data_IF_707676834294
#
_entry.id   IF_707676834294
#
_cell.length_a   1.000
_cell.length_b   1.000
_cell.length_c   1.000
_cell.angle_alpha   90.00
_cell.angle_beta   90.00
_cell.angle_gamma   90.00
#
_symmetry.space_group_name_H-M   'P 1'
#
loop_
_entity.id
_entity.type
_entity.pdbx_description
1 polymer ?
#
# COMPACT_ATOMS: atom_id res chain seq x y z
N UNK A 1 13.91 -5.50 16.06
CA UNK A 1 13.83 -7.79 16.39
C UNK A 1 14.68 -7.91 15.26
N UNK A 2 15.04 -9.07 15.20
CA UNK A 2 16.31 -9.92 14.18
C UNK A 2 15.95 -11.61 14.26
N UNK A 3 15.93 -11.43 12.84
CA UNK A 3 15.49 -13.42 12.66
C UNK A 3 16.70 -13.99 13.07
N UNK A 4 16.95 -15.26 13.59
CA UNK A 4 17.97 -15.87 14.05
C UNK A 4 18.36 -16.72 12.91
N UNK A 5 17.31 -16.70 11.55
CA UNK A 5 18.35 -17.26 10.41
C UNK A 5 18.64 -16.46 9.59
N UNK A 6 18.73 -14.78 9.90
CA UNK A 6 20.17 -13.63 9.70
C UNK A 6 21.52 -14.02 10.50
N UNK A 7 21.09 -14.31 11.96
CA UNK A 7 22.07 -14.35 12.87
C UNK A 7 22.93 -15.53 12.73
N UNK A 8 22.39 -16.62 12.13
CA UNK A 8 22.95 -17.56 11.95
C UNK A 8 23.79 -17.81 10.13
N UNK A 9 23.18 -16.73 9.29
CA UNK A 9 23.98 -16.32 7.93
C UNK A 9 24.72 -15.47 8.28
N UNK A 10 24.71 -14.86 9.40
CA UNK A 10 25.79 -13.31 9.55
C UNK A 10 27.01 -14.30 10.02
N UNK A 11 26.78 -14.79 11.40
CA UNK A 11 27.54 -15.65 11.99
C UNK A 11 28.50 -16.66 10.76
N UNK A 12 27.96 -16.71 9.95
CA UNK A 12 29.08 -18.05 9.01
C UNK A 12 29.48 -16.98 8.18
N UNK A 13 29.32 -16.50 7.73
CA UNK A 13 30.06 -15.08 6.91
C UNK A 13 31.18 -14.31 8.09
N UNK A 14 30.79 -14.19 9.23
CA UNK A 14 31.99 -13.58 10.02
C UNK A 14 32.67 -14.49 10.53
N UNK A 15 32.56 -16.05 10.32
CA UNK A 15 33.46 -17.30 11.07
C UNK A 15 33.58 -17.26 12.30
N UNK A 16 32.18 -16.11 13.75
CA UNK A 16 32.06 -16.20 14.52
C UNK A 16 30.97 -16.71 14.73
N UNK A 17 30.17 -17.58 15.90
CA UNK A 17 29.09 -17.31 16.62
C UNK A 17 28.58 -16.48 17.18
N UNK A 18 27.24 -16.09 17.08
CA UNK A 18 26.92 -14.90 17.50
C UNK A 18 25.54 -14.90 18.29
N UNK A 19 25.28 -14.22 19.71
CA UNK A 19 24.57 -15.12 20.50
C UNK A 19 23.38 -13.90 20.27
N UNK A 20 22.13 -14.67 20.35
CA UNK A 20 20.99 -13.23 20.67
C UNK A 20 20.90 -12.31 21.69
N UNK A 21 20.68 -11.09 21.05
CA UNK A 21 21.03 -9.39 21.96
C UNK A 21 22.59 -8.91 21.53
N UNK A 22 23.44 -9.66 21.03
CA UNK A 22 24.20 -9.14 20.22
C UNK A 22 24.31 -7.83 19.57
N UNK A 23 23.29 -7.99 18.21
CA UNK A 23 22.91 -6.46 17.31
C UNK A 23 22.49 -5.71 18.18
N UNK A 24 22.10 -5.79 19.60
CA UNK A 24 21.09 -4.92 19.75
C UNK A 24 19.69 -5.10 19.96
N UNK A 25 19.44 -6.14 19.15
CA UNK A 25 17.70 -6.47 19.07
C UNK A 25 17.38 -7.11 20.44
N UNK A 26 15.86 -6.50 20.65
CA UNK A 26 15.24 -6.93 22.27
C UNK A 26 14.38 -8.16 21.66
N UNK A 27 14.13 -8.41 20.46
CA UNK A 27 13.73 -9.58 20.18
C UNK A 27 14.49 -10.71 19.00
N UNK A 28 14.59 -11.66 19.52
CA UNK A 28 14.83 -12.68 18.18
C UNK A 28 14.28 -13.53 18.25
N UNK A 29 13.36 -13.86 17.01
CA UNK A 29 12.62 -14.71 16.23
C UNK A 29 13.08 -15.93 15.75
N UNK A 30 12.86 -16.85 15.17
CA UNK A 30 12.67 -17.90 13.98
C UNK A 30 11.65 -18.61 13.64
N UNK A 31 11.73 -18.99 12.51
CA UNK A 31 10.69 -19.62 11.80
C UNK A 31 10.22 -18.80 10.43
N UNK A 32 10.79 -17.55 10.27
CA UNK A 32 11.03 -16.68 8.91
C UNK A 32 11.89 -15.91 9.12
N UNK A 33 12.68 -15.28 7.30
CA UNK A 33 12.98 -13.92 7.68
C UNK A 33 12.39 -12.71 7.76
N UNK A 34 13.02 -11.76 9.23
CA UNK A 34 12.08 -10.98 9.00
C UNK A 34 11.98 -9.60 8.26
N UNK A 35 13.22 -9.75 7.72
CA UNK A 35 13.40 -8.60 7.21
C UNK A 35 12.46 -8.54 5.56
N UNK A 36 11.89 -9.94 4.95
CA UNK A 36 10.81 -10.10 3.99
C UNK A 36 9.01 -9.83 4.67
N UNK A 37 9.00 -9.30 6.01
CA UNK A 37 8.62 -8.70 6.20
C UNK A 37 8.06 -6.91 5.47
N UNK A 38 6.47 -6.47 5.75
CA UNK A 38 6.68 -5.26 5.43
C UNK A 38 6.33 -3.98 6.66
N UNK A 39 6.35 -2.91 6.20
CA UNK A 39 5.68 -1.77 7.36
C UNK A 39 3.88 -1.98 7.45
N UNK A 40 3.51 -2.08 8.70
CA UNK A 40 2.15 -2.30 8.72
C UNK A 40 1.46 -3.66 8.91
N UNK A 41 2.55 -5.39 8.49
CA UNK A 41 2.36 -6.21 9.21
C UNK A 41 2.54 -6.21 10.63
N UNK A 42 1.56 -7.85 10.82
CA UNK A 42 1.14 -7.75 12.54
C UNK A 42 2.24 -8.59 13.01
N UNK A 43 3.28 -9.04 14.36
CA UNK A 43 3.61 -10.33 14.90
C UNK A 43 2.30 -9.64 16.41
N UNK A 44 1.61 -10.79 16.39
CA UNK A 44 1.12 -11.27 17.87
C UNK A 44 1.27 -12.53 18.21
N UNK A 45 0.93 -12.85 20.00
CA UNK A 45 0.81 -14.14 20.42
C UNK A 45 0.96 -13.08 22.00
N UNK A 46 0.66 -14.20 22.89
CA UNK A 46 0.78 -14.27 24.42
C UNK A 46 0.38 -13.14 24.40
N UNK A 47 -0.68 -12.06 23.91
CA UNK A 47 -1.41 -11.23 24.99
C UNK A 47 -0.81 -9.76 23.82
N UNK A 48 0.54 -10.18 23.66
CA UNK A 48 0.53 -8.64 22.53
C UNK A 48 0.69 -8.74 21.61
N UNK A 49 0.77 -7.68 20.34
CA UNK A 49 0.69 -7.45 19.24
C UNK A 49 1.79 -5.88 18.80
N UNK A 50 2.35 -6.09 17.87
CA UNK A 50 3.40 -5.54 17.43
C UNK A 50 3.31 -4.87 15.75
N UNK A 51 3.27 -4.14 15.50
CA UNK A 51 2.93 -3.79 14.09
C UNK A 51 4.45 -3.07 13.70
N UNK A 52 5.03 -3.81 12.37
CA UNK A 52 6.39 -3.80 12.08
C UNK A 52 6.26 -2.09 11.69
N UNK A 53 7.52 -1.38 11.29
CA UNK A 53 6.86 0.48 11.28
C UNK A 53 8.44 0.32 10.66
N UNK A 54 9.45 -0.54 10.00
CA UNK A 54 10.70 -0.40 9.29
C UNK A 54 11.42 -1.93 9.10
N UNK A 55 11.88 -1.38 7.90
CA UNK A 55 12.98 -2.72 7.81
C UNK A 55 14.11 -1.74 7.61
N UNK A 56 15.41 -2.61 8.80
CA UNK A 56 16.30 -2.29 8.47
C UNK A 56 16.75 -0.53 9.43
N UNK A 57 17.75 0.26 10.02
CA UNK A 57 18.11 1.21 10.03
C UNK A 57 19.24 1.75 9.82
N UNK A 58 19.55 3.01 9.10
CA UNK A 58 20.64 3.52 8.37
C UNK A 58 21.69 3.98 9.94
N UNK A 59 22.81 2.92 9.95
CA UNK A 59 24.11 3.15 10.88
C UNK A 59 24.73 4.17 10.98
N UNK A 60 24.46 5.47 12.03
CA UNK A 60 24.92 7.05 12.59
C UNK A 60 26.32 6.31 12.65
N UNK A 61 27.36 6.35 11.71
CA UNK A 61 28.61 6.41 12.63
C UNK A 61 28.88 4.88 12.31
N UNK A 62 30.38 4.76 12.09
CA UNK A 62 30.74 2.76 12.26
C UNK A 62 31.80 2.76 13.73
N UNK A 63 30.25 3.30 14.68
CA UNK A 63 30.88 2.78 16.19
C UNK A 63 30.02 1.76 16.98
N UNK A 64 29.47 1.22 15.68
CA UNK A 64 28.91 -0.04 16.91
C UNK A 64 29.68 -0.91 16.99
N UNK A 65 29.91 -1.58 18.34
CA UNK A 65 30.93 -2.71 18.83
C UNK A 65 31.07 -3.73 17.62
N UNK A 66 29.63 -4.33 17.14
CA UNK A 66 29.66 -5.35 16.15
C UNK A 66 30.27 -4.87 14.95
N UNK A 67 30.01 -3.87 14.44
CA UNK A 67 30.93 -3.38 13.56
C UNK A 67 32.64 -2.63 13.59
N UNK A 68 32.72 -2.42 14.70
CA UNK A 68 34.32 -2.38 15.04
C UNK A 68 34.88 -3.50 14.95
N UNK A 69 34.30 -5.12 15.39
CA UNK A 69 35.04 -6.11 15.43
C UNK A 69 34.72 -6.81 13.98
N UNK A 70 33.83 -6.92 13.48
CA UNK A 70 33.51 -7.65 12.47
C UNK A 70 33.38 -6.88 11.34
N UNK A 71 33.31 -5.25 10.86
CA UNK A 71 33.88 -4.65 10.16
C UNK A 71 32.10 -4.69 9.16
N UNK A 72 31.19 -5.38 9.66
CA UNK A 72 29.61 -5.34 9.56
C UNK A 72 28.48 -5.25 10.25
N UNK A 73 27.54 -5.61 9.76
CA UNK A 73 26.41 -5.43 10.88
C UNK A 73 25.57 -6.19 9.81
N UNK A 74 24.34 -6.60 10.45
CA UNK A 74 22.86 -7.40 9.94
C UNK A 74 22.15 -6.33 10.17
N UNK A 75 21.91 -5.93 11.18
CA UNK A 75 20.47 -5.07 11.57
C UNK A 75 20.14 -3.93 10.62
N UNK A 76 20.89 -3.45 9.78
CA UNK A 76 20.76 -2.38 8.76
C UNK A 76 20.21 -3.17 7.57
N UNK A 77 20.07 -4.34 7.57
CA UNK A 77 19.22 -4.90 6.17
C UNK A 77 18.46 -6.00 6.63
N UNK A 78 18.68 -6.58 7.89
CA UNK A 78 18.35 -7.55 8.40
C UNK A 78 17.07 -7.45 9.57
N UNK A 79 17.50 -6.37 10.53
CA UNK A 79 16.52 -6.21 11.45
C UNK A 79 15.47 -5.30 11.14
N UNK A 80 14.30 -5.48 12.02
CA UNK A 80 12.96 -5.12 11.79
C UNK A 80 12.90 -3.94 12.91
N UNK A 81 12.01 -2.90 13.31
CA UNK A 81 11.53 -2.45 13.74
C UNK A 81 9.83 -2.60 13.77
N UNK A 82 9.34 -2.21 15.40
CA UNK A 82 8.36 -2.63 15.41
C UNK A 82 7.35 -1.67 16.41
N UNK A 83 6.34 -1.38 16.23
CA UNK A 83 5.42 -0.63 17.46
C UNK A 83 4.61 -1.58 18.03
N UNK A 84 4.80 -1.45 19.51
CA UNK A 84 3.56 -2.64 20.41
C UNK A 84 2.26 -1.73 20.08
N UNK A 85 1.33 -2.21 19.74
CA UNK A 85 -0.04 -1.83 19.27
C UNK A 85 -0.86 -1.98 20.45
N UNK A 86 -0.60 -3.55 21.14
CA UNK A 86 -1.01 -4.06 22.31
C UNK A 86 0.11 -4.94 23.24
N UNK A 87 0.02 -3.91 24.49
CA UNK A 87 0.99 -4.76 25.38
C UNK A 87 0.81 -6.65 25.88
N UNK A 88 2.21 -6.89 26.23
CA UNK A 88 2.13 -8.30 26.84
C UNK A 88 3.68 -8.73 27.63
N UNK A 89 3.36 -10.06 27.83
CA UNK A 89 4.53 -10.55 28.22
C UNK A 89 5.17 -11.86 27.12
N UNK A 90 6.21 -11.33 26.93
CA UNK A 90 7.20 -12.92 26.47
C UNK A 90 8.11 -13.22 26.91
N UNK A 91 8.12 -14.94 26.75
CA UNK A 91 9.52 -15.31 27.14
C UNK A 91 10.09 -16.28 26.32
N UNK A 92 11.49 -16.63 26.69
CA UNK A 92 11.86 -17.66 25.10
C UNK A 92 11.09 -18.96 25.27
N UNK A 93 10.33 -19.28 23.70
CA UNK A 93 10.14 -20.31 23.49
C UNK A 93 8.70 -20.29 22.90
N UNK A 94 8.50 -18.98 23.50
CA UNK A 94 6.53 -18.19 23.20
C UNK A 94 6.71 -18.52 21.50
N UNK A 95 5.37 -18.74 20.63
CA UNK A 95 5.08 -18.92 19.50
C UNK A 95 4.14 -17.73 19.40
N UNK A 96 4.92 -16.90 18.31
CA UNK A 96 4.03 -15.65 17.73
C UNK A 96 2.97 -16.36 16.34
N UNK A 97 2.27 -15.47 16.15
CA UNK A 97 1.93 -15.79 14.60
C UNK A 97 2.09 -14.28 13.99
N UNK A 98 2.75 -14.73 12.70
CA UNK A 98 3.01 -13.49 11.47
C UNK A 98 1.56 -13.29 10.65
N UNK A 99 1.33 -11.91 10.58
CA UNK A 99 0.00 -11.51 9.77
C UNK A 99 0.11 -10.36 8.45
N UNK A 100 0.42 -10.99 7.51
CA UNK A 100 0.68 -9.98 6.66
C UNK A 100 -0.23 -8.69 6.47
N UNK A 101 0.12 -7.48 6.58
CA UNK A 101 -1.21 -6.65 6.09
C UNK A 101 -1.31 -6.69 4.43
N UNK A 102 -2.59 -6.97 4.32
CA UNK A 102 -3.38 -7.42 3.16
C UNK A 102 -3.95 -5.92 2.71
N UNK A 103 -3.35 -5.66 1.30
CA UNK A 103 -3.65 -4.51 0.61
C UNK A 103 -5.30 -4.96 0.20
N UNK A 104 -6.61 -3.51 0.86
CA UNK A 104 -7.81 -3.98 -0.11
C UNK A 104 -8.04 -2.73 -0.98
N UNK A 105 -8.40 -3.39 -2.23
CA UNK A 105 -8.04 -2.50 -3.61
C UNK A 105 -10.18 -2.51 -3.96
N UNK A 106 -10.31 -1.75 -4.55
CA UNK A 106 -11.78 -1.80 -5.29
C UNK A 106 -11.51 -0.67 -6.80
N UNK A 107 -12.04 -1.66 -7.37
CA UNK A 107 -12.08 -1.02 -8.68
C UNK A 107 -13.57 -0.58 -9.07
N UNK A 108 -14.12 0.55 -9.92
CA UNK A 108 -15.64 0.64 -9.90
C UNK A 108 -15.56 1.52 -11.30
N UNK A 109 -16.32 0.82 -12.07
CA UNK A 109 -16.63 0.81 -13.42
C UNK A 109 -17.96 2.02 -13.39
N UNK A 110 -18.32 3.28 -14.01
CA UNK A 110 -19.07 3.93 -14.10
C UNK A 110 -19.64 4.20 -15.47
N UNK A 111 -20.80 3.27 -16.09
CA UNK A 111 -21.07 3.40 -17.56
C UNK A 111 -22.32 2.55 -17.74
N UNK A 112 -23.36 3.44 -17.78
CA UNK A 112 -25.08 2.84 -18.87
C UNK A 112 -24.67 2.06 -19.74
N UNK A 113 -23.82 1.64 -20.86
CA UNK A 113 -24.22 1.27 -21.85
C UNK A 113 -23.14 -0.08 -21.47
N UNK A 114 -22.08 -0.55 -20.42
CA UNK A 114 -21.14 -1.60 -20.28
C UNK A 114 -21.87 -1.93 -19.36
N UNK A 115 -22.96 -0.97 -18.03
CA UNK A 115 -23.99 -2.02 -17.44
C UNK A 115 -24.59 -2.67 -18.25
N UNK A 116 -25.69 -2.02 -19.25
CA UNK A 116 -26.70 -2.70 -20.19
C UNK A 116 -26.01 -3.60 -21.49
N UNK A 117 -25.14 -4.41 -20.65
CA UNK A 117 -24.36 -5.12 -22.18
C UNK A 117 -24.03 -4.92 -23.53
N UNK A 118 -24.16 -3.09 -23.54
CA UNK A 118 -24.20 -2.58 -25.32
C UNK A 118 -22.95 -2.75 -25.69
N UNK A 119 -21.69 -3.14 -24.76
CA UNK A 119 -20.29 -2.87 -24.91
C UNK A 119 -19.66 -3.90 -23.84
N UNK A 120 -18.59 -4.77 -23.87
CA UNK A 120 -18.03 -5.19 -22.46
C UNK A 120 -17.42 -4.11 -21.66
N UNK A 121 -16.97 -3.97 -20.58
CA UNK A 121 -16.33 -2.95 -19.75
C UNK A 121 -14.70 -3.59 -19.84
N UNK A 122 -13.72 -2.48 -20.30
CA UNK A 122 -12.27 -2.48 -20.28
C UNK A 122 -11.52 -2.28 -19.98
N UNK A 123 -11.91 -1.06 -19.18
CA UNK A 123 -11.25 0.08 -18.14
C UNK A 123 -10.83 -0.89 -16.75
N UNK A 124 -12.35 -0.82 -16.01
CA UNK A 124 -12.02 -1.96 -15.06
C UNK A 124 -11.09 -3.29 -15.22
N UNK A 125 -11.52 -3.93 -15.60
CA UNK A 125 -10.67 -5.19 -15.82
C UNK A 125 -9.18 -4.76 -16.07
N UNK A 126 -8.94 -3.59 -16.73
CA UNK A 126 -7.53 -2.95 -17.22
C UNK A 126 -6.83 -2.74 -15.76
N UNK A 127 -7.87 -1.84 -15.19
CA UNK A 127 -7.57 -1.49 -13.57
C UNK A 127 -6.87 -2.50 -12.71
N UNK A 128 -7.65 -3.59 -12.59
CA UNK A 128 -7.56 -4.60 -11.74
C UNK A 128 -6.39 -5.53 -12.26
N UNK A 129 -5.75 -5.85 -13.27
CA UNK A 129 -5.09 -6.06 -14.02
C UNK A 129 -3.81 -5.34 -13.90
N UNK A 130 -3.75 -3.59 -13.69
CA UNK A 130 -2.53 -2.88 -13.32
C UNK A 130 -2.41 -2.59 -11.53
N UNK A 131 -2.87 -2.92 -10.64
CA UNK A 131 -3.43 -3.63 -9.09
C UNK A 131 -2.39 -4.69 -9.02
N UNK A 132 -3.05 -5.67 -9.90
CA UNK A 132 -2.51 -7.39 -9.43
C UNK A 132 -0.64 -7.31 -10.21
N UNK A 133 -0.45 -7.00 -10.94
CA UNK A 133 0.79 -6.70 -11.67
C UNK A 133 1.84 -5.90 -10.31
N UNK A 134 1.56 -4.78 -9.97
CA UNK A 134 1.90 -4.05 -9.30
C UNK A 134 2.67 -4.98 -7.91
N UNK A 135 0.69 -5.17 -7.11
CA UNK A 135 1.35 -5.63 -6.03
C UNK A 135 2.01 -7.07 -5.83
N UNK A 136 2.31 -8.03 -6.84
CA UNK A 136 2.77 -9.10 -7.36
C UNK A 136 4.31 -9.00 -7.35
N UNK A 137 4.71 -8.38 -7.99
CA UNK A 137 6.01 -7.51 -8.62
C UNK A 137 6.78 -6.69 -7.50
N UNK A 138 5.88 -6.65 -6.32
CA UNK A 138 6.23 -6.25 -4.84
C UNK A 138 6.16 -7.42 -3.69
N UNK A 139 6.01 -8.73 -4.18
CA UNK A 139 5.60 -9.95 -3.15
C UNK A 139 4.69 -9.35 -1.69
N UNK A 140 3.87 -8.49 -2.55
CA UNK A 140 2.91 -7.49 -1.77
C UNK A 140 1.53 -8.15 -1.38
N UNK A 141 1.00 -8.65 -0.24
CA UNK A 141 -0.51 -9.08 -0.29
C UNK A 141 -1.14 -7.71 -0.49
N UNK A 142 -2.38 -8.68 -1.29
CA UNK A 142 -3.54 -7.63 -1.46
C UNK A 142 -4.87 -8.64 -1.89
N UNK A 143 -5.98 -7.99 -2.06
CA UNK A 143 -6.78 -8.43 -2.18
C UNK A 143 -7.65 -6.92 -3.52
N UNK A 144 -8.44 -7.54 -4.85
CA UNK A 144 -9.59 -6.68 -5.76
C UNK A 144 -10.63 -7.01 -5.82
N UNK A 145 -11.38 -6.28 -5.19
CA UNK A 145 -13.22 -6.14 -5.54
C UNK A 145 -13.18 -5.34 -7.05
N UNK A 146 -13.94 -6.09 -8.00
CA UNK A 146 -14.68 -5.16 -9.02
C UNK A 146 -16.05 -4.93 -8.99
N UNK A 147 -15.99 -3.07 -9.39
CA UNK A 147 -17.67 -3.63 -9.45
C UNK A 147 -17.77 -2.89 -10.97
N UNK A 148 -19.24 -2.48 -11.40
CA UNK A 148 -19.79 -2.36 -12.17
C UNK A 148 -21.01 -1.90 -12.30
N UNK A 149 -21.40 -0.07 -12.19
CA UNK A 149 -22.16 0.36 -12.15
C UNK A 149 -22.82 0.87 -13.27
N UNK A 150 -24.03 1.09 -13.20
CA UNK A 150 -24.98 2.15 -14.13
C UNK A 150 -24.34 3.78 -13.94
N UNK A 151 -24.40 4.52 -14.41
CA UNK A 151 -24.27 6.42 -14.31
C UNK A 151 -25.25 7.12 -13.16
N UNK A 152 -25.62 6.17 -11.91
CA UNK A 152 -26.13 6.48 -11.02
C UNK A 152 -25.24 6.99 -10.17
N UNK A 153 -25.39 8.08 -9.53
CA UNK A 153 -24.98 9.08 -8.11
C UNK A 153 -25.18 8.24 -6.88
N UNK A 154 -26.35 7.99 -6.41
CA UNK A 154 -26.72 7.55 -5.29
C UNK A 154 -25.94 6.04 -4.88
N UNK A 155 -26.23 4.76 -5.85
CA UNK A 155 -25.14 3.80 -5.99
C UNK A 155 -23.98 3.81 -5.76
N UNK A 156 -23.20 5.18 -6.51
CA UNK A 156 -22.04 5.31 -6.34
C UNK A 156 -21.64 6.08 -4.83
N UNK A 157 -22.54 6.38 -3.97
CA UNK A 157 -22.04 7.44 -2.55
C UNK A 157 -22.23 6.12 -2.05
N UNK A 158 -23.29 5.56 -1.80
CA UNK A 158 -23.54 4.12 -1.15
C UNK A 158 -22.25 3.54 -1.28
N UNK A 159 -22.18 2.67 -2.39
CA UNK A 159 -20.75 1.93 -2.70
C UNK A 159 -19.45 2.44 -1.89
N UNK A 160 -18.86 3.53 -2.27
CA UNK A 160 -18.04 4.14 -1.60
C UNK A 160 -18.19 4.24 -0.19
N UNK A 161 -19.37 4.46 0.58
CA UNK A 161 -19.19 4.08 1.69
C UNK A 161 -19.32 2.98 2.69
N UNK A 162 -19.66 1.85 1.41
CA UNK A 162 -19.58 0.72 2.15
C UNK A 162 -18.12 -0.06 2.05
N UNK A 163 -17.69 0.39 0.99
CA UNK A 163 -16.27 0.08 0.57
C UNK A 163 -15.46 0.87 1.57
N UNK A 164 -15.62 1.63 2.30
CA UNK A 164 -14.68 2.35 3.30
C UNK A 164 -14.86 1.81 4.93
N UNK A 165 -16.50 1.75 5.38
CA UNK A 165 -16.94 1.09 6.28
C UNK A 165 -15.97 -0.58 6.67
N UNK A 166 -16.14 -0.94 5.43
CA UNK A 166 -15.42 -2.59 5.49
C UNK A 166 -13.77 -2.11 5.33
N UNK A 167 -13.12 -1.62 5.19
CA UNK A 167 -11.66 -0.88 5.25
C UNK A 167 -10.82 -1.26 3.93
N UNK A 168 -12.12 -0.90 3.00
CA UNK A 168 -10.72 -0.02 2.10
C UNK A 168 -9.81 0.18 2.04
N UNK A 169 -8.60 0.11 1.55
CA UNK A 169 -7.38 0.97 0.98
C UNK A 169 -7.45 1.72 0.14
N UNK A 170 -7.53 1.19 -1.00
CA UNK A 170 -7.39 1.79 -2.08
C UNK A 170 -8.72 1.38 -3.30
N UNK A 171 -9.64 2.77 -3.97
CA UNK A 171 -10.75 2.82 -4.54
C UNK A 171 -10.42 3.57 -5.33
N UNK A 172 -10.47 2.67 -6.92
CA UNK A 172 -9.95 3.61 -8.32
C UNK A 172 -11.26 3.19 -9.19
N UNK A 173 -12.07 4.53 -9.48
CA UNK A 173 -13.27 4.84 -10.12
C UNK A 173 -12.99 5.15 -11.72
N UNK A 174 -13.57 4.50 -12.42
CA UNK A 174 -13.41 4.86 -13.91
C UNK A 174 -15.04 4.98 -14.80
N UNK A 175 -14.53 6.01 -15.47
CA UNK A 175 -15.76 6.61 -15.96
C UNK A 175 -16.04 7.95 -15.45
N UNK A 176 -17.44 8.95 -16.17
CA UNK A 176 -18.11 9.87 -15.89
C UNK A 176 -17.10 11.09 -14.99
N UNK A 177 -15.51 11.55 -15.82
CA UNK A 177 -15.17 12.45 -15.08
C UNK A 177 -14.52 13.71 -16.33
N UNK A 178 -15.16 13.01 -17.73
CA UNK A 178 -15.59 14.36 -18.41
C UNK A 178 -16.27 15.98 -18.13
N UNK A 179 -16.63 16.44 -18.95
CA UNK A 179 -16.78 18.01 -19.08
C UNK A 179 -18.72 17.58 -19.24
N UNK A 180 -18.99 16.53 -19.84
CA UNK A 180 -20.62 16.58 -20.06
C UNK A 180 -21.25 16.20 -19.04
N UNK A 181 -22.74 16.76 -19.47
CA UNK A 181 -23.74 17.13 -18.71
C UNK A 181 -24.31 15.51 -17.49
N UNK A 182 -23.68 14.13 -17.97
CA UNK A 182 -23.62 13.27 -16.94
C UNK A 182 -22.35 12.45 -16.32
N UNK A 183 -20.99 13.77 -16.50
CA UNK A 183 -20.19 13.73 -15.77
C UNK A 183 -20.31 13.54 -14.28
N UNK A 184 -20.29 12.75 -13.26
CA UNK A 184 -20.65 13.17 -11.85
C UNK A 184 -19.68 12.74 -11.17
N UNK A 185 -18.46 12.04 -11.75
CA UNK A 185 -17.64 11.20 -10.50
C UNK A 185 -16.94 12.00 -10.00
N UNK A 186 -16.38 12.99 -10.60
CA UNK A 186 -15.57 14.04 -9.56
C UNK A 186 -16.68 14.86 -8.15
N UNK A 187 -18.19 14.99 -8.68
CA UNK A 187 -18.71 15.58 -7.86
C UNK A 187 -18.75 14.88 -6.52
N UNK A 188 -18.97 13.40 -6.45
CA UNK A 188 -19.35 12.63 -5.91
C UNK A 188 -18.20 12.21 -4.75
N UNK A 189 -17.08 12.22 -5.43
CA UNK A 189 -16.19 11.57 -5.08
C UNK A 189 -15.57 12.84 -4.58
N UNK A 190 -15.72 14.12 -4.85
CA UNK A 190 -15.56 15.50 -4.19
C UNK A 190 -15.83 15.42 -2.44
N UNK A 191 -17.36 15.11 -2.46
CA UNK A 191 -18.53 15.03 -1.17
C UNK A 191 -17.21 13.88 -0.34
N UNK A 192 -16.89 13.03 -0.89
CA UNK A 192 -16.47 11.68 0.00
C UNK A 192 -15.70 11.87 0.41
N UNK A 193 -14.30 11.85 -0.12
CA UNK A 193 -12.50 12.93 0.67
C UNK A 193 -12.99 14.07 1.46
N UNK A 194 -12.06 13.45 2.46
CA UNK A 194 -11.66 14.79 3.49
C UNK A 194 -10.81 15.68 3.56
N UNK A 195 -9.45 14.93 2.75
CA UNK A 195 -8.62 15.52 2.26
C UNK A 195 -8.18 15.55 1.08
N UNK A 196 -8.44 16.62 -0.52
CA UNK A 196 -7.61 16.44 -1.52
C UNK A 196 -6.36 16.42 -1.94
N UNK A 197 -6.10 15.68 -2.96
CA UNK A 197 -4.40 15.38 -3.23
C UNK A 197 -4.00 15.93 -4.48
N UNK A 198 -4.17 17.20 -4.77
CA UNK A 198 -4.51 17.78 -6.30
C UNK A 198 -3.03 17.64 -6.99
N UNK A 199 -2.16 17.20 -6.62
CA UNK A 199 -0.79 17.04 -7.21
C UNK A 199 -0.61 16.30 -7.74
N UNK A 200 -1.50 14.87 -7.55
CA UNK A 200 -1.55 13.45 -8.36
C UNK A 200 -2.11 14.02 -9.70
N UNK A 201 -3.24 15.01 -9.75
CA UNK A 201 -4.22 14.53 -10.56
C UNK A 201 -3.66 15.84 -12.09
N UNK A 202 -2.64 16.71 -11.11
CA UNK A 202 -2.29 17.80 -11.85
C UNK A 202 -1.22 17.28 -12.56
N UNK A 203 0.12 16.48 -11.79
CA UNK A 203 0.75 15.42 -12.69
C UNK A 203 0.59 14.93 -13.47
N UNK A 204 -0.44 14.06 -13.63
CA UNK A 204 -1.05 13.20 -14.59
C UNK A 204 -1.25 14.45 -15.85
N UNK A 205 -2.00 15.01 -15.70
CA UNK A 205 -2.96 16.18 -16.43
C UNK A 205 -1.69 16.63 -17.48
N UNK A 206 -0.43 17.55 -16.52
CA UNK A 206 0.58 17.92 -17.18
C UNK A 206 1.19 17.19 -18.24
N UNK A 207 1.50 15.64 -17.56
CA UNK A 207 2.39 14.70 -18.12
C UNK A 207 1.68 14.61 -19.56
N UNK A 208 0.63 13.83 -19.67
CA UNK A 208 -0.56 13.39 -20.69
C UNK A 208 -0.90 14.68 -21.52
N UNK A 209 -1.02 15.43 -21.41
CA UNK A 209 -1.43 16.82 -21.99
C UNK A 209 -0.80 17.28 -22.51
N UNK A 210 0.63 17.37 -22.80
CA UNK A 210 1.65 17.24 -23.59
C UNK A 210 1.37 16.57 -25.28
N UNK A 211 1.13 15.53 -25.00
CA UNK A 211 0.68 14.83 -25.93
C UNK A 211 -0.83 14.64 -26.87
N UNK A 212 -1.70 14.51 -25.57
CA UNK A 212 -2.92 14.64 -26.14
C UNK A 212 -3.36 15.53 -25.25
N UNK A 213 -3.45 16.73 -25.66
CA UNK A 213 -4.35 18.05 -25.42
C UNK A 213 -5.55 17.75 -24.58
N UNK A 214 -6.30 17.12 -25.16
CA UNK A 214 -7.77 16.38 -24.19
C UNK A 214 -7.30 15.98 -22.92
N UNK A 215 -6.44 15.44 -22.62
CA UNK A 215 -6.30 15.07 -21.29
C UNK A 215 -6.77 16.41 -20.06
N UNK A 216 -6.17 17.37 -20.80
CA UNK A 216 -6.49 18.54 -19.52
C UNK A 216 -7.86 18.83 -19.54
N UNK A 217 -8.52 18.04 -19.70
CA UNK A 217 -10.38 18.47 -20.07
C UNK A 217 -10.47 17.19 -18.79
N UNK A 218 -10.05 16.75 -18.29
CA UNK A 218 -10.02 15.76 -17.34
C UNK A 218 -10.40 16.31 -15.65
N UNK A 219 -11.51 15.89 -14.86
CA UNK A 219 -12.04 16.79 -13.99
C UNK A 219 -11.79 15.38 -12.95
N UNK A 220 -10.73 14.81 -13.15
CA UNK A 220 -10.13 13.66 -12.36
C UNK A 220 -10.00 14.08 -11.22
N UNK A 221 -9.95 13.48 -9.64
CA UNK A 221 -9.21 13.93 -8.44
C UNK A 221 -9.01 12.82 -8.09
N UNK A 222 -8.33 13.27 -6.86
CA UNK A 222 -7.52 11.45 -6.06
C UNK A 222 -8.04 12.74 -4.59
N UNK A 223 -7.94 11.64 -3.18
CA UNK A 223 -7.78 12.33 -2.21
C UNK A 223 -7.97 11.05 -1.07
N UNK A 224 -8.17 11.18 0.30
CA UNK A 224 -8.36 10.36 1.05
C UNK A 224 -9.06 10.95 2.45
N UNK A 225 -9.97 9.68 3.00
CA UNK A 225 -10.99 10.04 3.38
C UNK A 225 -10.73 8.41 4.87
N UNK A 226 -10.53 9.11 5.95
CA UNK A 226 -9.67 8.01 6.82
C UNK A 226 -8.78 7.53 6.63
N UNK A 227 -8.76 5.89 6.33
CA UNK A 227 -7.73 5.28 5.64
C UNK A 227 -7.63 5.08 4.12
N UNK A 228 -8.94 5.67 3.83
CA UNK A 228 -9.29 4.98 2.47
C UNK A 228 -9.05 5.86 1.76
N UNK A 229 -7.72 6.15 0.27
CA UNK A 229 -7.76 6.75 -0.94
C UNK A 229 -8.84 6.68 -2.11
N UNK A 230 -8.89 7.14 -2.76
CA UNK A 230 -9.74 7.38 -3.94
C UNK A 230 -9.12 7.78 -4.90
N UNK A 231 -9.35 7.49 -6.07
CA UNK A 231 -8.50 8.14 -7.63
C UNK A 231 -9.57 8.14 -8.28
N UNK A 232 -10.06 9.38 -8.81
CA UNK A 232 -10.95 8.87 -10.33
C UNK A 232 -10.29 9.17 -11.71
N UNK A 233 -10.79 7.77 -12.24
CA UNK A 233 -9.72 7.64 -13.37
C UNK A 233 -10.81 7.97 -14.83
N UNK A 234 -10.29 8.41 -15.89
CA UNK A 234 -11.16 8.46 -17.38
C UNK A 234 -11.47 6.67 -17.51
N UNK A 235 -12.39 7.20 -18.28
CA UNK A 235 -13.10 6.04 -18.73
C UNK A 235 -12.55 5.11 -20.02
N UNK A 236 -11.55 5.49 -20.86
CA UNK A 236 -11.16 4.72 -21.85
C UNK A 236 -9.75 4.61 -21.18
N UNK A 237 -9.56 2.88 -21.69
CA UNK A 237 -8.66 1.89 -21.66
C UNK A 237 -7.30 2.27 -21.27
N UNK A 238 -6.86 3.77 -22.55
CA UNK A 238 -5.49 4.04 -22.60
C UNK A 238 -5.32 5.26 -20.85
N UNK A 239 -6.63 6.10 -20.83
CA UNK A 239 -6.47 6.96 -19.20
C UNK A 239 -6.13 6.02 -18.26
N UNK A 240 -7.12 4.72 -18.29
CA UNK A 240 -6.69 4.07 -16.98
C UNK A 240 -5.19 3.60 -17.11
N UNK A 241 -4.30 3.17 -18.10
CA UNK A 241 -3.30 2.66 -18.33
C UNK A 241 -2.00 3.74 -17.55
N UNK A 242 -2.31 5.25 -18.14
CA UNK A 242 -1.77 6.28 -17.86
C UNK A 242 -1.62 6.35 -16.41
N UNK A 243 -2.55 6.85 -15.82
CA UNK A 243 -3.08 7.24 -14.81
C UNK A 243 -2.54 6.14 -13.41
N UNK A 244 -2.68 5.08 -14.09
CA UNK A 244 -2.84 3.94 -13.21
C UNK A 244 -1.23 3.75 -13.13
N UNK A 245 -0.32 3.84 -14.01
CA UNK A 245 1.18 4.24 -14.49
C UNK A 245 1.90 5.28 -13.44
N UNK A 246 0.89 6.41 -12.67
CA UNK A 246 1.36 7.27 -12.27
C UNK A 246 1.10 7.13 -10.92
N UNK A 247 -0.21 6.74 -10.49
CA UNK A 247 -0.46 6.58 -9.30
C UNK A 247 -0.15 5.43 -8.37
N UNK A 248 -0.06 4.24 -8.95
CA UNK A 248 0.14 2.72 -7.87
C UNK A 248 1.66 2.76 -7.34
N UNK A 249 2.78 3.55 -7.76
CA UNK A 249 4.18 3.40 -7.68
C UNK A 249 4.15 4.50 -5.99
N UNK A 250 3.26 5.20 -5.84
CA UNK A 250 3.18 6.43 -4.66
C UNK A 250 1.82 5.54 -3.61
N UNK A 251 1.34 4.37 -3.62
CA UNK A 251 0.70 3.84 -2.89
C UNK A 251 1.25 3.13 -1.57
N UNK A 252 2.16 2.88 -1.87
CA UNK A 252 3.17 1.79 -0.42
C UNK A 252 3.36 3.34 0.46
N UNK A 253 3.85 4.53 0.26
CA UNK A 253 4.19 6.04 0.83
C UNK A 253 3.03 6.11 1.15
N UNK A 254 1.83 6.13 1.04
CA UNK A 254 0.53 6.52 1.29
C UNK A 254 0.28 5.92 2.48
N UNK A 255 0.04 4.94 2.48
CA UNK A 255 -0.44 3.74 3.23
C UNK A 255 -0.03 3.82 4.20
N UNK A 256 1.76 3.68 4.26
CA UNK A 256 2.23 4.32 5.61
C UNK A 256 2.15 5.34 5.98
N UNK A 257 1.68 6.53 5.33
CA UNK A 257 1.77 7.51 6.07
C UNK A 257 0.40 7.66 6.93
N UNK A 258 -0.61 6.71 6.17
CA UNK A 258 -2.06 6.90 7.37
C UNK A 258 -1.59 6.03 8.36
N UNK A 259 -0.75 4.49 8.83
CA UNK A 259 -0.19 3.93 9.49
C UNK A 259 0.55 4.86 10.30
N UNK A 260 0.97 5.93 10.19
CA UNK A 260 1.65 7.17 11.29
C UNK A 260 3.10 6.45 10.91
N UNK A 261 3.76 5.71 9.96
CA UNK A 261 4.84 5.07 9.99
C UNK A 261 5.65 5.79 9.03
N UNK A 262 6.85 6.62 9.46
CA UNK A 262 7.71 7.31 8.71
C UNK A 262 8.97 6.32 8.07
N UNK A 263 9.06 6.52 6.93
CA UNK A 263 10.31 6.02 6.31
C UNK A 263 11.01 6.94 5.51
N UNK A 264 11.37 7.93 6.31
CA UNK A 264 12.44 9.14 6.30
C UNK A 264 13.44 9.16 6.85
#
# INVERSE_FOLDING_TARGET
MLSKESIDSFSKISKREHLPGEFAENITLSGMKLNEAYPGDIINGNGIEMMVTQIGKKCHGGGCAVFRESGACVMPKEGIFAKVTKGGRLKAGDILTYIPKVINCAVITLSNRAFNGVYPDLGGPEAVKAISDFFKSKNREFQTQYHLLPDNKEMLEKLLNDLKFNGTDLIFTTGGTGIGPQDFTPEIAKGFIETEIPGIMEHIRTKYGKEIPNALLSRSIAGVTGNTFLFTLPGSVKGVKEYMAEILPLTEHMIYMRLGIDTH
#
